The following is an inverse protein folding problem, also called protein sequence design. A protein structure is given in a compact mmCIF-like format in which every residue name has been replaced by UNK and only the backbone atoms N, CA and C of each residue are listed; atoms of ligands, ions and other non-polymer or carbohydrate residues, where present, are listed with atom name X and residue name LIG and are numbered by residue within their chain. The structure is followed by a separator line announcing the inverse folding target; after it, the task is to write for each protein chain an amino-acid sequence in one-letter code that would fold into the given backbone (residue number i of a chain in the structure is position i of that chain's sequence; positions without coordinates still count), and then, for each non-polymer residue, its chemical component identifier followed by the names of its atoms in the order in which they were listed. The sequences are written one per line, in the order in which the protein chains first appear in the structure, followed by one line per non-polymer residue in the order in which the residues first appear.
data_IF_241302867985
#
_entry.id   IF_241302867985
#
_cell.length_a   1.000
_cell.length_b   1.000
_cell.length_c   1.000
_cell.angle_alpha   90.00
_cell.angle_beta   90.00
_cell.angle_gamma   90.00
#
_symmetry.space_group_name_H-M   'P 1'
#
loop_
_entity.id
_entity.type
_entity.pdbx_description
1 polymer ?
#
# COMPACT_ATOMS: atom_id res chain seq x y z
N UNK A 1 17.14 21.32 -10.32
CA UNK A 1 16.81 20.59 -11.75
C UNK A 1 14.79 20.61 -11.63
N UNK A 2 14.21 20.02 -10.90
CA UNK A 2 12.73 20.13 -11.07
C UNK A 2 12.21 21.54 -11.53
N UNK A 3 12.61 22.62 -10.71
CA UNK A 3 11.88 23.66 -10.98
C UNK A 3 11.89 24.34 -12.17
N UNK A 4 13.26 23.92 -13.30
CA UNK A 4 13.60 24.08 -14.25
C UNK A 4 12.52 23.53 -15.96
N UNK A 5 12.57 22.32 -14.66
CA UNK A 5 11.52 21.27 -16.38
C UNK A 5 10.28 21.47 -15.65
N UNK A 6 9.51 21.52 -14.63
CA UNK A 6 8.25 21.43 -14.20
C UNK A 6 7.76 23.04 -13.89
N UNK A 7 8.33 24.18 -13.73
CA UNK A 7 8.20 25.73 -13.61
C UNK A 7 7.34 25.75 -12.23
N UNK A 8 6.06 26.41 -12.05
CA UNK A 8 5.44 27.05 -11.32
C UNK A 8 4.89 25.95 -10.51
N UNK A 9 4.82 24.48 -11.03
CA UNK A 9 4.00 23.51 -10.58
C UNK A 9 4.95 22.81 -9.14
N UNK A 10 6.60 22.99 -8.93
CA UNK A 10 7.45 22.52 -8.05
C UNK A 10 7.00 23.74 -6.99
N UNK A 11 7.16 23.49 -5.69
CA UNK A 11 6.74 24.43 -4.71
C UNK A 11 7.95 25.07 -4.45
N UNK A 12 8.43 26.39 -3.69
CA UNK A 12 9.50 26.46 -3.35
C UNK A 12 10.36 25.91 -2.59
N UNK A 13 11.92 25.49 -2.72
CA UNK A 13 12.92 24.60 -2.08
C UNK A 13 13.28 25.56 -1.03
N UNK A 14 13.21 25.15 0.02
CA UNK A 14 13.53 25.37 1.06
C UNK A 14 14.94 25.91 1.29
N UNK A 15 15.28 27.30 1.35
CA UNK A 15 16.40 28.19 1.40
C UNK A 15 17.39 26.86 2.34
N UNK A 16 19.22 26.91 2.25
CA UNK A 16 19.64 26.92 2.76
C UNK A 16 19.98 28.39 3.74
N UNK A 17 20.62 27.94 4.98
CA UNK A 17 20.93 28.79 5.70
C UNK A 17 22.67 28.75 5.73
N UNK A 18 23.16 30.03 5.52
CA UNK A 18 24.58 30.15 5.14
C UNK A 18 25.16 30.97 6.66
N UNK A 19 24.82 30.34 7.43
CA UNK A 19 25.70 30.52 9.19
C UNK A 19 25.53 29.51 9.83
N UNK A 20 25.64 29.07 10.58
CA UNK A 20 25.76 27.17 11.54
C UNK A 20 24.24 27.68 12.35
N UNK A 21 23.90 26.43 11.84
CA UNK A 21 21.86 26.71 12.18
C UNK A 21 21.99 26.17 13.81
N UNK A 22 21.22 26.84 14.76
CA UNK A 22 20.77 26.00 15.84
C UNK A 22 20.05 24.80 15.45
N UNK A 23 19.76 24.07 16.67
CA UNK A 23 18.99 23.06 16.52
C UNK A 23 17.74 23.31 16.10
N UNK A 24 17.06 24.25 16.93
CA UNK A 24 15.40 24.80 16.33
C UNK A 24 15.53 25.07 15.19
N UNK A 25 16.28 25.83 13.98
CA UNK A 25 16.84 26.13 13.26
C UNK A 25 16.81 25.09 12.21
N UNK A 26 17.51 23.85 12.36
CA UNK A 26 17.23 23.02 12.17
C UNK A 26 16.57 22.17 11.07
N UNK A 27 16.09 21.82 13.47
CA UNK A 27 14.42 20.83 13.09
C UNK A 27 13.32 22.02 12.46
N UNK A 28 13.14 23.21 12.21
CA UNK A 28 11.87 23.56 11.80
C UNK A 28 12.76 23.38 9.86
N UNK A 29 13.51 23.69 9.69
CA UNK A 29 13.95 23.31 8.35
C UNK A 29 13.92 21.97 7.52
N UNK A 30 14.11 21.01 9.03
CA UNK A 30 13.48 19.28 8.59
C UNK A 30 12.49 19.50 7.88
N UNK A 31 11.60 20.16 9.59
CA UNK A 31 10.08 19.98 8.84
C UNK A 31 9.46 20.46 7.60
N UNK A 32 9.97 21.69 7.01
CA UNK A 32 9.75 22.26 5.89
C UNK A 32 10.85 21.34 4.32
N UNK A 33 11.43 20.53 4.59
CA UNK A 33 12.12 19.92 3.45
C UNK A 33 11.24 18.94 3.75
N UNK A 34 10.47 17.99 4.29
CA UNK A 34 10.00 16.90 4.40
C UNK A 34 8.94 17.44 3.46
N UNK A 35 7.78 19.04 4.35
CA UNK A 35 6.41 19.77 3.47
C UNK A 35 6.51 19.14 1.70
N UNK A 36 8.44 20.34 1.96
CA UNK A 36 8.32 20.36 0.71
C UNK A 36 8.27 18.89 -0.42
N UNK A 37 8.87 18.04 -0.16
CA UNK A 37 9.27 16.57 -0.49
C UNK A 37 7.52 15.90 -0.37
N UNK A 38 6.63 16.24 0.61
CA UNK A 38 5.61 15.66 0.34
C UNK A 38 4.66 16.36 -0.33
N UNK A 39 4.44 17.67 -0.89
CA UNK A 39 4.18 18.57 -2.06
C UNK A 39 4.61 18.30 -3.49
N UNK A 40 6.05 17.79 -3.58
CA UNK A 40 6.27 17.21 -4.92
C UNK A 40 5.76 16.02 -5.21
N UNK A 41 5.52 15.27 -3.94
CA UNK A 41 5.01 14.06 -4.48
C UNK A 41 3.32 13.82 -5.04
N UNK A 42 2.80 15.05 -4.76
CA UNK A 42 2.02 15.24 -5.01
C UNK A 42 1.13 14.69 -6.74
N UNK A 43 2.20 15.16 -7.44
CA UNK A 43 2.29 15.33 -9.01
C UNK A 43 2.53 14.25 -9.35
N UNK A 44 2.14 13.48 -10.58
CA UNK A 44 2.51 12.30 -11.40
C UNK A 44 3.38 12.30 -11.95
N UNK A 45 3.27 13.72 -12.73
CA UNK A 45 4.45 13.84 -13.85
C UNK A 45 5.89 14.25 -13.30
N UNK A 46 5.94 14.59 -12.37
CA UNK A 46 7.21 14.91 -11.45
C UNK A 46 7.99 13.68 -10.87
N UNK A 47 7.09 12.96 -9.92
CA UNK A 47 7.29 11.29 -9.71
C UNK A 47 8.01 10.55 -10.29
N UNK A 48 7.13 10.45 -12.04
CA UNK A 48 7.48 9.55 -13.09
C UNK A 48 8.41 9.88 -14.14
N UNK A 49 9.03 11.15 -13.64
CA UNK A 49 10.22 11.49 -14.45
C UNK A 49 11.49 11.20 -14.23
N UNK A 50 12.23 10.81 -15.41
CA UNK A 50 13.56 10.47 -15.19
C UNK A 50 13.95 11.15 -14.06
N UNK A 51 14.01 12.49 -13.90
CA UNK A 51 15.13 13.11 -13.07
C UNK A 51 15.04 12.85 -11.48
N UNK A 52 13.26 12.75 -11.47
CA UNK A 52 13.11 12.67 -9.87
C UNK A 52 13.75 10.59 -9.41
N UNK A 53 13.09 10.08 -10.39
CA UNK A 53 13.57 8.43 -10.39
C UNK A 53 15.32 8.35 -10.23
N UNK A 54 15.95 8.84 -10.97
CA UNK A 54 17.82 8.79 -10.81
C UNK A 54 17.80 9.82 -9.58
N UNK A 55 17.41 10.18 -9.43
CA UNK A 55 17.90 11.21 -8.43
C UNK A 55 17.81 10.16 -6.82
N UNK A 56 16.64 9.74 -6.65
CA UNK A 56 16.25 9.13 -5.61
C UNK A 56 16.73 7.24 -5.83
N UNK A 57 17.13 7.51 -6.87
CA UNK A 57 17.77 5.92 -7.05
C UNK A 57 19.71 6.14 -6.66
N UNK A 58 19.94 7.36 -6.86
CA UNK A 58 21.17 7.55 -6.46
C UNK A 58 21.70 7.84 -5.14
N UNK A 59 20.21 8.77 -4.46
CA UNK A 59 19.93 8.85 -2.37
C UNK A 59 20.43 7.03 -2.01
N UNK A 60 19.00 6.30 -2.85
CA UNK A 60 18.94 5.23 -2.24
C UNK A 60 20.27 4.44 -2.25
N UNK A 61 21.20 4.38 -3.04
CA UNK A 61 22.03 3.42 -3.33
C UNK A 61 23.50 4.19 -2.48
N UNK A 62 23.50 5.63 -2.38
CA UNK A 62 24.57 5.90 -1.26
C UNK A 62 23.98 6.30 -0.04
N UNK A 63 23.30 6.44 0.53
CA UNK A 63 22.84 5.85 1.64
C UNK A 63 23.01 4.32 2.46
N UNK A 64 22.57 3.44 1.69
CA UNK A 64 22.42 2.18 1.68
C UNK A 64 24.18 1.44 1.55
N UNK A 65 25.14 2.37 0.89
CA UNK A 65 25.98 2.07 0.26
C UNK A 65 26.22 0.55 -0.41
N UNK A 66 25.02 0.45 -1.60
CA UNK A 66 24.95 -0.63 -2.55
C UNK A 66 25.49 -0.18 -3.95
N UNK A 67 26.17 -0.42 -4.16
CA UNK A 67 26.36 -0.50 -5.64
C UNK A 67 26.03 -1.06 -6.49
N UNK A 68 25.65 -1.05 -7.92
CA UNK A 68 24.91 -1.23 -8.99
C UNK A 68 26.33 -2.74 -9.25
N UNK A 69 25.31 -3.52 -9.10
CA UNK A 69 26.31 -5.30 -9.38
C UNK A 69 24.15 -6.14 -10.17
N UNK A 70 25.30 -7.26 -10.40
CA UNK A 70 23.75 -8.37 -10.70
C UNK A 70 23.36 -8.94 -8.86
N UNK A 71 22.35 -9.29 -9.35
CA UNK A 71 21.82 -10.07 -8.14
C UNK A 71 20.74 -10.88 -8.46
N UNK A 72 20.35 -12.05 -7.33
CA UNK A 72 19.55 -13.01 -7.83
C UNK A 72 18.61 -11.87 -6.22
N UNK A 73 16.93 -12.11 -6.69
CA UNK A 73 16.16 -11.73 -6.19
C UNK A 73 15.07 -12.14 -5.91
N UNK A 74 14.21 -13.30 -4.82
CA UNK A 74 12.88 -13.37 -4.94
C UNK A 74 11.93 -12.79 -4.75
N UNK A 75 10.68 -12.95 -5.14
CA UNK A 75 9.37 -12.83 -5.89
C UNK A 75 8.10 -13.53 -5.06
N UNK A 76 7.57 -13.54 -4.14
CA UNK A 76 6.33 -14.60 -3.60
C UNK A 76 5.27 -14.26 -4.06
N UNK A 77 4.88 -15.43 -4.05
CA UNK A 77 3.10 -15.17 -4.72
C UNK A 77 2.23 -15.60 -3.25
N UNK A 78 1.23 -15.49 -3.27
CA UNK A 78 0.02 -15.90 -2.10
C UNK A 78 0.18 -17.06 -1.82
N UNK A 79 0.44 -18.21 -2.35
CA UNK A 79 0.86 -19.78 -2.00
C UNK A 79 2.37 -19.82 -1.02
N UNK A 80 2.75 -18.96 -1.39
CA UNK A 80 4.54 -18.67 -0.76
C UNK A 80 5.17 -19.65 -1.56
N UNK A 81 5.01 -19.64 -2.78
CA UNK A 81 5.74 -20.35 -3.80
C UNK A 81 6.77 -18.74 -4.59
N UNK A 82 8.05 -19.03 -4.98
CA UNK A 82 8.60 -18.23 -5.28
C UNK A 82 8.94 -17.72 -6.77
N UNK A 83 9.30 -16.65 -7.43
CA UNK A 83 9.84 -16.17 -8.26
C UNK A 83 11.31 -15.76 -8.78
N UNK A 84 12.57 -16.63 -8.62
CA UNK A 84 13.82 -16.15 -8.63
C UNK A 84 13.92 -15.64 -9.81
N UNK A 85 14.94 -13.73 -9.49
CA UNK A 85 14.91 -13.01 -10.76
C UNK A 85 16.28 -12.52 -10.77
N UNK A 86 17.19 -12.77 -11.68
CA UNK A 86 17.93 -12.03 -12.31
C UNK A 86 18.23 -10.57 -12.10
N UNK A 87 18.25 -10.00 -12.04
CA UNK A 87 18.29 -8.29 -11.52
C UNK A 87 19.24 -7.42 -11.45
N UNK A 88 19.28 -6.60 -11.49
CA UNK A 88 20.57 -4.79 -11.23
C UNK A 88 19.94 -5.05 -9.74
N UNK A 89 21.24 -4.64 -8.56
CA UNK A 89 20.89 -4.26 -7.09
C UNK A 89 19.87 -2.90 -7.68
N UNK A 90 20.19 -2.12 -8.72
CA UNK A 90 19.94 -0.41 -8.96
C UNK A 90 18.29 -0.72 -9.96
N UNK A 91 17.89 -1.73 -10.37
CA UNK A 91 16.76 -2.14 -10.73
C UNK A 91 15.42 -1.69 -10.06
N UNK A 92 14.38 -0.89 -10.39
CA UNK A 92 13.02 -0.39 -9.37
C UNK A 92 12.02 -0.99 -9.52
N UNK A 93 11.11 -1.09 -8.37
CA UNK A 93 10.05 -1.90 -8.59
C UNK A 93 9.14 -1.82 -9.77
N UNK A 94 9.31 -0.80 -10.39
CA UNK A 94 8.61 -1.09 -11.97
C UNK A 94 9.08 -1.96 -12.78
N UNK A 95 10.04 -1.63 -13.13
CA UNK A 95 11.50 -2.45 -13.37
C UNK A 95 11.25 -3.86 -13.34
N UNK A 96 11.12 -4.52 -12.18
CA UNK A 96 11.18 -5.91 -11.90
C UNK A 96 9.97 -6.39 -11.82
N UNK A 97 8.76 -5.02 -12.03
CA UNK A 97 7.08 -5.68 -12.32
C UNK A 97 7.08 -6.28 -13.40
N UNK A 98 7.62 -5.47 -14.43
CA UNK A 98 7.90 -5.57 -15.77
C UNK A 98 8.89 -7.20 -16.22
N UNK A 99 9.79 -6.94 -15.49
CA UNK A 99 10.58 -8.33 -15.76
C UNK A 99 10.18 -9.64 -15.22
N UNK A 100 9.15 -9.67 -14.02
CA UNK A 100 7.95 -11.26 -13.37
C UNK A 100 7.54 -11.19 -14.70
N UNK A 101 6.57 -10.15 -15.18
CA UNK A 101 5.43 -10.07 -16.23
C UNK A 101 6.03 -10.59 -17.23
N UNK A 102 7.48 -10.52 -17.80
CA UNK A 102 8.18 -10.67 -19.50
C UNK A 102 9.25 -11.87 -19.28
N UNK A 103 9.83 -11.78 -18.03
CA UNK A 103 10.93 -12.89 -18.73
C UNK A 103 9.76 -14.19 -17.99
N UNK A 104 9.06 -14.55 -17.19
CA UNK A 104 8.27 -15.52 -16.48
C UNK A 104 6.88 -16.13 -17.42
N UNK A 105 6.83 -17.64 -17.69
CA UNK A 105 5.81 -17.82 -17.64
C UNK A 105 4.09 -18.04 -17.40
N UNK A 106 4.34 -16.73 -17.09
CA UNK A 106 2.73 -15.90 -16.44
C UNK A 106 2.33 -15.79 -17.44
N UNK A 107 2.28 -15.47 -18.73
CA UNK A 107 1.44 -14.99 -19.96
C UNK A 107 0.39 -13.70 -19.46
N UNK A 108 0.93 -12.98 -18.47
CA UNK A 108 -0.12 -11.64 -18.22
C UNK A 108 0.23 -10.45 -19.19
N UNK A 109 -1.25 -10.26 -20.13
CA UNK A 109 -0.97 -9.43 -20.86
C UNK A 109 -0.07 -7.90 -20.45
N UNK A 110 0.50 -7.32 -21.27
CA UNK A 110 1.31 -5.55 -20.89
C UNK A 110 0.49 -4.66 -20.39
N UNK A 111 -1.13 -4.79 -20.98
CA UNK A 111 -1.97 -4.01 -20.32
C UNK A 111 -2.06 -4.23 -18.77
N UNK A 112 -2.50 -5.11 -18.48
CA UNK A 112 -2.73 -6.00 -17.37
C UNK A 112 -1.62 -5.84 -15.81
N UNK A 113 -0.55 -5.16 -16.48
CA UNK A 113 0.52 -4.93 -15.43
C UNK A 113 -0.22 -4.06 -14.58
N UNK A 114 -1.14 -2.81 -14.37
CA UNK A 114 -1.19 -1.96 -13.61
C UNK A 114 -1.93 -2.36 -12.86
N UNK A 115 -2.84 -3.73 -13.03
CA UNK A 115 -3.51 -4.07 -11.59
C UNK A 115 -2.63 -4.65 -10.46
N UNK A 116 -1.34 -4.71 -10.80
CA UNK A 116 -0.48 -5.40 -9.99
C UNK A 116 0.48 -4.66 -9.19
N UNK A 117 0.97 -4.87 -8.45
CA UNK A 117 2.05 -4.26 -7.58
C UNK A 117 2.71 -4.83 -6.61
N UNK A 118 3.94 -4.74 -6.09
CA UNK A 118 5.10 -5.15 -5.18
C UNK A 118 4.77 -4.68 -3.86
N UNK A 119 4.74 -5.46 -2.86
CA UNK A 119 4.82 -5.41 -1.52
C UNK A 119 5.50 -5.79 -0.79
N UNK A 120 6.28 -5.35 0.20
CA UNK A 120 7.01 -5.78 1.54
C UNK A 120 5.93 -6.27 2.02
N UNK A 121 5.85 -7.69 2.80
CA UNK A 121 5.30 -8.76 3.57
C UNK A 121 6.34 -9.25 4.14
N UNK A 122 5.89 -9.22 5.59
CA UNK A 122 6.54 -9.75 6.68
C UNK A 122 5.85 -11.16 7.32
N UNK A 123 6.56 -11.57 7.59
CA UNK A 123 6.16 -12.85 8.03
C UNK A 123 6.67 -13.49 9.29
N UNK A 124 5.96 -13.23 10.20
CA UNK A 124 5.51 -13.40 11.85
C UNK A 124 6.29 -15.28 12.39
N UNK A 125 6.53 -16.13 10.92
CA UNK A 125 7.22 -17.33 11.66
C UNK A 125 6.17 -18.08 12.28
N UNK A 126 4.58 -17.50 13.23
CA UNK A 126 3.42 -18.46 13.67
C UNK A 126 2.42 -18.25 12.56
N UNK A 127 2.40 -18.35 11.03
CA UNK A 127 1.97 -18.31 10.41
C UNK A 127 1.07 -16.64 9.96
N UNK A 128 1.38 -15.74 10.66
CA UNK A 128 0.69 -14.71 10.28
C UNK A 128 1.25 -13.82 9.74
N UNK A 129 0.95 -13.39 8.70
CA UNK A 129 1.48 -12.51 7.36
C UNK A 129 0.88 -10.82 7.55
N UNK A 130 1.97 -9.92 7.91
CA UNK A 130 1.60 -8.53 7.39
C UNK A 130 2.14 -7.90 6.19
N UNK A 131 1.12 -6.73 5.85
CA UNK A 131 1.20 -6.43 4.79
C UNK A 131 2.11 -4.86 5.24
N UNK A 132 3.57 -4.71 4.96
CA UNK A 132 4.03 -3.77 5.59
C UNK A 132 3.93 -2.27 4.70
N UNK A 133 4.16 -2.38 3.35
CA UNK A 133 4.10 -1.40 2.76
C UNK A 133 3.82 -1.92 1.03
N UNK A 134 3.28 -1.05 0.58
CA UNK A 134 3.32 -0.70 -0.89
C UNK A 134 4.94 -0.22 -1.56
N UNK A 135 5.37 -0.99 -2.49
CA UNK A 135 6.69 -0.46 -2.84
C UNK A 135 6.32 0.14 -3.66
N UNK A 136 7.08 1.58 -3.35
CA UNK A 136 6.97 3.17 -4.73
C UNK A 136 7.63 2.33 -5.71
N UNK A 137 7.15 2.74 -7.01
CA UNK A 137 7.78 2.37 -8.43
C UNK A 137 8.72 2.83 -8.50
N UNK A 138 9.48 4.07 -7.90
CA UNK A 138 10.68 4.46 -7.91
C UNK A 138 11.81 3.94 -7.01
N UNK A 139 11.28 3.34 -5.76
CA UNK A 139 11.87 2.40 -5.12
C UNK A 139 12.98 1.35 -5.77
N UNK A 140 14.26 1.09 -5.21
CA UNK A 140 14.94 0.03 -5.44
C UNK A 140 14.84 -1.33 -4.47
N UNK A 141 14.09 -2.50 -4.73
CA UNK A 141 13.26 -3.17 -4.06
C UNK A 141 14.39 -4.19 -3.02
N UNK A 142 15.64 -4.25 -3.82
CA UNK A 142 16.80 -5.07 -3.47
C UNK A 142 17.35 -4.22 -2.34
N UNK A 143 17.65 -2.96 -2.56
CA UNK A 143 18.11 -2.20 -1.81
C UNK A 143 17.55 -1.80 -0.55
N UNK A 144 15.79 -1.54 -0.97
CA UNK A 144 14.94 -1.67 0.42
C UNK A 144 14.84 -2.64 1.28
N UNK A 145 15.08 -3.85 0.64
CA UNK A 145 15.13 -5.58 1.85
C UNK A 145 16.07 -5.66 2.72
N UNK A 146 17.57 -4.65 2.12
CA UNK A 146 18.68 -4.78 2.67
C UNK A 146 18.31 -3.64 3.90
N UNK A 147 17.57 -2.92 4.20
CA UNK A 147 17.32 -2.06 5.25
C UNK A 147 16.01 -2.60 5.57
N UNK A 148 15.73 -3.75 5.66
CA UNK A 148 14.35 -4.16 6.46
C UNK A 148 14.62 -5.64 6.79
N UNK A 149 15.87 -5.96 7.09
CA UNK A 149 16.72 -7.16 7.10
C UNK A 149 16.00 -7.96 8.45
N UNK A 150 16.07 -6.79 9.67
CA UNK A 150 15.75 -7.51 11.14
C UNK A 150 13.79 -7.98 11.32
N UNK A 151 13.42 -7.26 10.24
CA UNK A 151 11.40 -7.21 9.69
C UNK A 151 11.20 -8.53 9.67
N UNK A 152 12.52 -9.27 8.91
CA UNK A 152 11.90 -10.79 7.80
C UNK A 152 11.44 -10.58 6.96
N UNK A 153 10.97 -8.83 6.36
CA UNK A 153 10.51 -9.06 4.83
C UNK A 153 10.72 -9.70 4.13
N UNK A 154 9.52 -10.06 3.08
CA UNK A 154 9.69 -10.62 1.51
C UNK A 154 9.01 -9.95 0.54
N UNK A 155 9.60 -9.89 -0.50
CA UNK A 155 8.70 -8.57 -1.38
C UNK A 155 8.12 -9.81 -2.01
N UNK A 156 6.16 -9.53 -2.24
CA UNK A 156 5.94 -10.56 -3.16
C UNK A 156 4.42 -9.48 -4.02
N UNK A 157 4.13 -9.98 -4.94
CA UNK A 157 3.11 -9.54 -5.71
C UNK A 157 1.72 -9.91 -5.20
N UNK A 158 1.19 -8.60 -5.46
CA UNK A 158 -0.93 -8.33 -5.20
C UNK A 158 -1.57 -7.69 -6.14
N UNK A 159 -2.58 -8.39 -6.07
CA UNK A 159 -3.45 -7.20 -7.22
C UNK A 159 -3.60 -5.43 -6.27
N UNK A 160 -3.21 -4.90 -6.90
CA UNK A 160 -3.25 -3.03 -6.50
C UNK A 160 -4.57 -2.72 -6.68
N UNK A 161 -5.69 -2.47 -6.69
CA UNK A 161 -6.75 -2.31 -7.07
C UNK A 161 -8.17 -2.62 -5.80
N UNK A 162 -8.53 -1.55 -5.86
CA UNK A 162 -9.75 -1.79 -4.45
C UNK A 162 -11.34 -1.72 -4.64
N UNK A 163 -11.98 -1.43 -5.43
CA UNK A 163 -12.88 -1.73 -6.62
C UNK A 163 -12.79 -3.53 -7.14
N UNK A 164 -13.37 -4.30 -6.46
CA UNK A 164 -13.99 -5.56 -6.58
C UNK A 164 -14.56 -5.73 -8.01
N UNK A 165 -14.90 -4.62 -9.07
CA UNK A 165 -15.81 -5.13 -9.82
C UNK A 165 -14.96 -5.10 -11.30
N UNK A 166 -12.95 -4.42 -10.57
CA UNK A 166 -12.17 -4.22 -11.74
C UNK A 166 -11.55 -5.74 -12.15
N UNK A 167 -12.11 -7.40 -11.60
CA UNK A 167 -11.85 -8.45 -11.69
C UNK A 167 -11.88 -8.98 -13.18
N UNK A 168 -13.51 -7.97 -13.49
CA UNK A 168 -14.14 -8.82 -14.39
C UNK A 168 -13.11 -8.20 -15.68
N UNK A 169 -12.08 -7.51 -15.76
CA UNK A 169 -11.39 -6.99 -17.09
C UNK A 169 -9.79 -8.07 -16.77
N UNK A 170 -9.77 -9.14 -15.32
CA UNK A 170 -8.71 -9.88 -15.27
C UNK A 170 -9.20 -10.93 -16.06
N UNK A 171 -10.15 -11.63 -15.74
CA UNK A 171 -11.28 -12.74 -15.89
C UNK A 171 -10.78 -13.45 -17.51
N UNK A 172 -10.58 -12.70 -18.46
CA UNK A 172 -9.62 -12.93 -19.82
C UNK A 172 -8.59 -13.76 -19.58
N UNK A 173 -7.61 -13.86 -18.86
CA UNK A 173 -6.03 -13.89 -18.71
C UNK A 173 -6.07 -14.79 -17.23
N UNK A 174 -5.71 -15.91 -18.34
CA UNK A 174 -5.41 -17.19 -17.63
C UNK A 174 -4.33 -16.48 -16.28
N UNK A 175 -3.37 -16.32 -15.99
CA UNK A 175 -2.11 -15.77 -15.64
C UNK A 175 -2.74 -14.61 -14.38
N UNK A 176 -3.98 -13.93 -14.68
CA UNK A 176 -4.77 -12.85 -13.76
C UNK A 176 -5.56 -13.93 -13.05
N UNK A 177 -6.19 -14.81 -13.70
CA UNK A 177 -7.29 -15.58 -12.85
C UNK A 177 -6.58 -15.99 -11.75
N UNK A 178 -4.93 -16.61 -12.24
CA UNK A 178 -4.30 -17.95 -10.67
C UNK A 178 -3.70 -16.88 -9.73
N UNK A 179 -3.11 -15.99 -10.32
CA UNK A 179 -2.54 -14.27 -9.79
C UNK A 179 -4.11 -14.10 -8.40
N UNK A 180 -5.43 -13.74 -8.81
CA UNK A 180 -6.43 -13.49 -7.70
C UNK A 180 -6.42 -14.23 -7.20
N UNK A 181 -6.89 -15.97 -7.35
CA UNK A 181 -7.81 -17.22 -6.87
C UNK A 181 -6.37 -17.54 -5.82
N UNK A 182 -5.25 -17.76 -6.05
CA UNK A 182 -3.60 -17.77 -4.91
C UNK A 182 -4.05 -16.75 -3.41
N UNK A 183 -3.95 -15.23 -4.30
CA UNK A 183 -4.72 -14.54 -3.16
C UNK A 183 -5.86 -14.43 -2.43
N UNK A 184 -6.78 -14.88 -2.98
CA UNK A 184 -8.47 -15.23 -2.63
C UNK A 184 -8.37 -16.13 -1.18
N UNK A 185 -7.48 -17.34 -1.93
CA UNK A 185 -7.12 -18.74 -1.23
C UNK A 185 -6.46 -18.09 0.23
N UNK A 186 -5.62 -17.60 -0.14
CA UNK A 186 -4.57 -17.03 0.95
C UNK A 186 -5.12 -16.19 2.20
N UNK A 187 -5.88 -15.19 1.53
CA UNK A 187 -7.18 -14.35 2.25
C UNK A 187 -8.06 -15.00 3.49
N UNK A 188 -8.78 -15.91 2.68
CA UNK A 188 -9.64 -16.90 3.40
C UNK A 188 -9.28 -17.37 4.73
N UNK A 189 -7.82 -18.57 3.92
CA UNK A 189 -7.21 -19.44 5.09
C UNK A 189 -6.64 -18.09 6.26
N UNK A 190 -6.59 -16.88 6.28
CA UNK A 190 -6.13 -15.54 7.00
C UNK A 190 -7.23 -15.11 7.65
N UNK A 191 -8.19 -15.46 7.48
CA UNK A 191 -9.42 -14.79 8.07
C UNK A 191 -9.51 -13.68 7.69
N UNK A 192 -8.75 -12.83 6.79
CA UNK A 192 -9.19 -11.60 6.65
C UNK A 192 -10.43 -11.80 5.39
N UNK A 193 -10.81 -12.45 4.88
CA UNK A 193 -12.15 -12.69 4.27
C UNK A 193 -13.30 -13.29 5.02
N UNK A 194 -14.35 -12.89 4.68
CA UNK A 194 -15.04 -13.72 6.40
C UNK A 194 -16.83 -14.23 5.15
N UNK A 195 -16.16 -15.33 4.39
CA UNK A 195 -17.77 -16.60 4.00
C UNK A 195 -18.72 -16.66 5.14
N UNK A 196 -19.57 -16.61 4.72
CA UNK A 196 -20.76 -17.53 5.13
C UNK A 196 -20.76 -19.14 5.55
N UNK A 197 -20.98 -19.88 6.05
CA UNK A 197 -20.91 -21.27 6.38
C UNK A 197 -21.08 -21.94 5.09
N UNK A 198 -22.80 -21.54 4.57
CA UNK A 198 -23.14 -22.30 3.30
C UNK A 198 -21.83 -21.45 1.61
N UNK A 199 -21.61 -20.54 1.72
CA UNK A 199 -20.81 -19.71 0.86
C UNK A 199 -19.19 -20.53 1.09
N UNK A 200 -18.74 -20.89 2.20
CA UNK A 200 -17.56 -21.43 2.46
C UNK A 200 -17.27 -22.82 1.67
N UNK A 201 -18.48 -23.50 2.03
CA UNK A 201 -18.41 -24.94 1.62
C UNK A 201 -18.38 -24.94 0.14
N UNK A 202 -19.59 -23.85 -0.27
CA UNK A 202 -19.39 -24.00 -1.78
C UNK A 202 -18.00 -23.31 -2.68
N UNK A 203 -16.55 -22.92 -1.76
CA UNK A 203 -15.80 -22.11 -1.75
C UNK A 203 -14.89 -23.60 -1.67
N UNK A 204 -15.12 -24.33 -1.02
CA UNK A 204 -14.26 -25.57 -1.04
C UNK A 204 -14.19 -26.59 -2.12
N UNK A 205 -15.78 -26.55 -2.75
CA UNK A 205 -16.13 -27.47 -3.78
C UNK A 205 -15.62 -27.05 -4.98
N UNK A 206 -15.77 -25.65 -4.81
CA UNK A 206 -14.91 -25.06 -5.83
C UNK A 206 -13.49 -25.14 -6.44
N UNK A 207 -12.63 -25.30 -5.30
CA UNK A 207 -11.59 -25.24 -4.99
C UNK A 207 -11.25 -26.92 -5.02
N UNK A 208 -11.86 -27.98 -4.94
CA UNK A 208 -11.70 -29.32 -4.98
C UNK A 208 -11.84 -29.96 -6.53
N UNK A 209 -12.97 -29.42 -7.36
CA UNK A 209 -12.95 -29.00 -8.36
C UNK A 209 -12.05 -28.15 -9.46
N UNK A 210 -11.36 -27.50 -8.90
CA UNK A 210 -10.20 -26.88 -10.00
C UNK A 210 -10.85 -25.40 -10.48
N UNK A 211 -12.59 -25.36 -10.36
CA UNK A 211 -12.99 -24.15 -11.10
C UNK A 211 -12.63 -22.59 -10.87
N UNK A 212 -12.01 -22.06 -10.68
CA UNK A 212 -11.23 -20.95 -10.37
C UNK A 212 -11.79 -19.77 -10.71
N UNK A 213 -12.76 -19.88 -12.12
CA UNK A 213 -13.37 -18.73 -13.09
C UNK A 213 -14.69 -18.63 -11.77
N UNK A 214 -15.62 -19.58 -11.65
CA UNK A 214 -16.60 -19.56 -10.42
C UNK A 214 -16.27 -19.43 -9.18
N UNK A 215 -14.81 -19.75 -8.74
CA UNK A 215 -14.28 -18.95 -7.32
C UNK A 215 -14.11 -17.84 -7.05
N UNK A 216 -13.81 -16.92 -8.21
CA UNK A 216 -13.80 -15.57 -8.24
C UNK A 216 -14.53 -14.92 -8.55
N UNK A 217 -15.86 -15.63 -9.15
CA UNK A 217 -17.48 -15.50 -9.23
C UNK A 217 -17.98 -15.03 -7.85
N UNK A 218 -17.53 -16.03 -7.06
CA UNK A 218 -18.47 -16.08 -5.70
C UNK A 218 -17.61 -15.59 -4.47
N UNK A 219 -16.27 -15.37 -4.70
CA UNK A 219 -15.54 -14.31 -3.36
C UNK A 219 -15.77 -13.02 -3.84
N UNK A 220 -16.37 -12.86 -4.65
CA UNK A 220 -16.45 -11.35 -4.92
C UNK A 220 -17.34 -10.31 -4.06
N UNK A 221 -18.45 -11.83 -3.55
CA UNK A 221 -20.00 -11.25 -3.05
C UNK A 221 -19.60 -11.64 -1.40
N UNK A 222 -18.40 -12.18 -1.02
CA UNK A 222 -17.55 -12.30 0.24
C UNK A 222 -17.51 -10.96 0.83
N UNK A 223 -17.89 -10.69 2.24
CA UNK A 223 -17.19 -9.78 3.25
C UNK A 223 -15.92 -9.78 3.18
N UNK A 224 -15.58 -8.44 2.95
CA UNK A 224 -13.52 -7.85 3.03
C UNK A 224 -13.30 -8.47 1.99
N UNK A 225 -13.82 -8.74 0.61
CA UNK A 225 -12.96 -9.36 -0.70
C UNK A 225 -12.95 -8.05 -1.17
N UNK A 226 -11.56 -7.91 -1.49
CA UNK A 226 -11.00 -6.38 -1.85
C UNK A 226 -10.20 -5.34 -1.42
N UNK A 227 -10.97 -5.95 0.12
CA UNK A 227 -10.16 -5.23 1.60
C UNK A 227 -8.24 -5.42 1.90
N UNK A 228 -7.71 -4.15 2.30
CA UNK A 228 -6.70 -4.78 2.43
C UNK A 228 -6.81 -4.56 4.19
N UNK A 229 -6.36 -5.66 4.72
CA UNK A 229 -6.70 -5.79 6.46
C UNK A 229 -4.84 -5.03 6.76
N UNK A 230 -5.17 -4.21 7.70
CA UNK A 230 -4.01 -3.66 8.59
C UNK A 230 -3.71 -4.57 9.75
N UNK A 231 -2.62 -4.55 10.35
CA UNK A 231 -2.23 -5.22 11.34
C UNK A 231 -3.33 -4.14 12.60
N UNK A 232 -3.39 -5.22 13.81
CA UNK A 232 -4.18 -4.56 14.80
C UNK A 232 -3.38 -2.83 15.44
N UNK A 233 -4.25 -1.31 15.58
CA UNK A 233 -3.78 -0.47 15.75
C UNK A 233 -4.02 -0.06 17.10
N UNK A 234 -3.93 1.13 17.36
CA UNK A 234 -4.37 2.09 18.14
C UNK A 234 -5.68 3.09 18.03
N UNK A 235 -6.96 3.34 17.84
CA UNK A 235 -7.42 5.16 17.54
C UNK A 235 -7.89 5.54 19.01
N UNK A 236 -8.40 7.28 18.56
CA UNK A 236 -8.85 7.94 19.42
C UNK A 236 -10.55 7.84 19.30
N UNK A 237 -10.61 7.63 18.64
CA UNK A 237 -12.37 7.13 18.10
C UNK A 237 -13.15 5.83 18.23
N UNK A 238 -14.53 5.81 19.62
CA UNK A 238 -14.93 6.82 19.26
C UNK A 238 -14.45 7.82 21.29
N UNK A 239 -13.05 6.79 22.03
CA UNK A 239 -12.44 7.19 22.84
C UNK A 239 -10.94 7.22 22.56
N UNK A 240 -10.09 8.00 23.57
CA UNK A 240 -9.00 7.76 23.12
C UNK A 240 -8.15 5.72 23.79
N UNK A 241 -7.50 5.24 23.36
CA UNK A 241 -6.87 4.51 23.43
C UNK A 241 -7.80 2.88 23.51
N UNK A 242 -8.75 3.22 22.25
CA UNK A 242 -9.26 2.08 21.48
C UNK A 242 -8.59 1.39 20.81
N UNK A 243 -8.63 0.08 21.06
CA UNK A 243 -8.11 -1.00 19.67
C UNK A 243 -8.80 -1.31 18.30
N UNK A 244 -8.22 -1.09 17.44
CA UNK A 244 -8.83 -1.40 16.03
C UNK A 244 -8.57 -2.41 15.12
N UNK A 245 -9.48 -3.28 14.72
CA UNK A 245 -8.93 -4.04 13.49
C UNK A 245 -9.35 -3.64 12.00
N UNK A 246 -8.83 -3.00 11.06
CA UNK A 246 -8.72 -1.59 10.09
C UNK A 246 -8.97 -1.98 8.94
N UNK A 247 -9.43 -2.27 8.19
CA UNK A 247 -9.70 -3.20 6.74
C UNK A 247 -10.19 -1.91 5.84
N UNK A 248 -9.30 -1.63 4.64
CA UNK A 248 -9.45 -0.79 3.59
C UNK A 248 -9.97 -0.97 2.35
N UNK A 249 -10.80 -0.67 1.30
CA UNK A 249 -11.32 -0.83 0.30
C UNK A 249 -12.70 -0.40 0.20
N UNK A 250 -13.15 -0.99 -1.41
CA UNK A 250 -14.68 -0.25 -1.70
C UNK A 250 -15.14 0.78 -1.23
N UNK A 251 -14.43 1.98 -1.21
CA UNK A 251 -14.70 3.38 -1.09
C UNK A 251 -14.95 3.34 0.79
N UNK A 252 -14.54 2.60 1.42
CA UNK A 252 -14.38 3.03 2.83
C UNK A 252 -12.96 2.58 3.48
N UNK A 253 -13.39 3.25 5.11
CA UNK A 253 -12.71 2.16 6.53
C UNK A 253 -13.69 1.77 6.81
N UNK A 254 -13.49 0.21 6.89
CA UNK A 254 -14.20 -0.21 7.74
C UNK A 254 -13.35 -0.85 9.21
N UNK A 255 -13.55 -0.63 10.23
CA UNK A 255 -12.85 -1.25 11.56
C UNK A 255 -13.97 -1.60 12.51
N UNK A 256 -13.51 -3.27 13.05
CA UNK A 256 -13.47 -3.29 14.16
C UNK A 256 -12.96 -2.84 15.73
N UNK A 257 -13.85 -1.72 16.22
CA UNK A 257 -13.23 -1.48 17.60
C UNK A 257 -13.92 -1.44 18.81
N UNK A 258 -12.42 -1.97 19.49
CA UNK A 258 -12.70 -2.65 20.98
C UNK A 258 -12.57 -1.27 21.84
N UNK A 259 -13.82 -0.82 22.31
CA UNK A 259 -13.41 -0.19 23.19
C UNK A 259 -12.51 -0.73 24.73
N UNK A 260 -11.87 0.11 25.76
CA UNK A 260 -11.17 -0.18 27.13
C UNK A 260 -12.60 -1.11 27.96
N UNK A 261 -13.83 -0.54 27.85
CA UNK A 261 -15.15 -1.16 28.33
C UNK A 261 -15.05 -2.88 27.80
N UNK A 262 -13.84 -3.65 27.25
CA UNK A 262 -14.03 -4.66 26.20
C UNK A 262 -15.77 -5.36 25.01
N UNK A 263 -16.28 -4.07 25.28
CA UNK A 263 -16.85 -4.07 23.94
C UNK A 263 -16.59 -3.97 22.85
N UNK A 264 -16.81 -4.37 21.77
CA UNK A 264 -16.58 -4.45 20.02
C UNK A 264 -17.89 -3.72 19.60
N UNK A 265 -17.43 -2.42 18.67
CA UNK A 265 -18.24 -2.01 17.47
C UNK A 265 -17.65 -2.10 16.39
N UNK A 266 -18.68 -2.45 15.59
CA UNK A 266 -18.00 -2.24 14.17
C UNK A 266 -18.52 -0.78 13.71
N UNK A 267 -17.38 -0.21 12.61
CA UNK A 267 -17.75 1.02 12.87
C UNK A 267 -17.09 1.20 10.77
N UNK A 268 -18.29 2.02 10.28
CA UNK A 268 -17.68 2.18 8.45
C UNK A 268 -17.57 3.64 8.23
N UNK A 269 -16.41 4.03 7.69
CA UNK A 269 -15.98 5.79 7.26
C UNK A 269 -16.01 5.56 5.91
N UNK A 270 -16.88 6.29 5.58
CA UNK A 270 -17.22 6.66 3.90
C UNK A 270 -16.14 7.59 3.21
N UNK A 271 -15.16 6.74 1.98
CA UNK A 271 -14.23 7.66 2.03
C UNK A 271 -14.92 9.13 1.22
N UNK A 272 -16.09 9.03 0.68
CA UNK A 272 -16.64 10.55 0.23
C UNK A 272 -17.15 11.45 1.16
N UNK A 273 -16.89 11.12 2.73
CA UNK A 273 -16.93 11.94 3.88
C UNK A 273 -15.78 12.44 4.56
N UNK A 274 -14.96 11.66 3.48
CA UNK A 274 -13.29 12.11 4.01
C UNK A 274 -13.13 13.79 3.42
N UNK A 275 -11.73 14.56 4.04
CA UNK A 275 -11.62 16.03 3.53
C UNK A 275 -10.53 15.94 3.34
N UNK A 276 -9.62 15.16 4.48
CA UNK A 276 -8.10 15.12 4.08
C UNK A 276 -7.85 14.48 5.16
N UNK A 277 -6.24 13.54 4.49
CA UNK A 277 -5.35 12.93 5.49
C UNK A 277 -3.94 13.21 5.92
N UNK A 278 -3.72 13.08 6.49
CA UNK A 278 -1.98 13.26 7.25
C UNK A 278 -1.74 12.07 7.44
N UNK A 279 -0.36 11.91 7.65
CA UNK A 279 0.54 10.77 7.80
C UNK A 279 1.69 11.87 8.73
N UNK A 280 1.90 11.39 9.96
CA UNK A 280 3.15 12.29 10.92
C UNK A 280 3.76 11.21 11.56
N UNK A 281 5.07 11.41 11.61
CA UNK A 281 6.33 10.55 12.67
C UNK A 281 5.70 11.55 13.90
N UNK A 282 5.23 10.13 14.78
CA UNK A 282 5.50 10.46 16.67
C UNK A 282 6.57 9.77 16.77
N UNK A 283 8.12 10.61 16.53
CA UNK A 283 9.29 9.90 17.10
C UNK A 283 9.47 8.90 17.87
N UNK A 284 10.41 8.39 18.08
CA UNK A 284 10.96 7.60 19.42
C UNK A 284 11.12 7.86 20.87
N UNK A 285 10.25 7.33 21.48
CA UNK A 285 9.60 7.45 23.09
C UNK A 285 11.30 7.58 23.31
N UNK A 286 11.82 8.01 24.29
CA UNK A 286 13.08 8.41 25.07
C UNK A 286 13.60 7.04 25.75
N UNK A 287 12.88 5.76 25.37
CA UNK A 287 13.52 4.48 26.39
C UNK A 287 14.05 3.56 25.09
N UNK A 288 14.02 3.90 23.59
CA UNK A 288 14.57 3.49 22.14
C UNK A 288 13.01 2.49 21.94
N UNK A 289 11.71 2.86 22.46
CA UNK A 289 10.60 2.25 21.95
C UNK A 289 10.35 2.54 20.11
N UNK A 290 9.84 1.45 19.34
CA UNK A 290 10.00 2.25 17.73
C UNK A 290 9.29 2.87 17.42
N UNK A 291 9.66 3.53 16.29
CA UNK A 291 8.71 4.68 15.96
C UNK A 291 7.32 4.72 15.79
N UNK A 292 6.52 5.68 16.23
CA UNK A 292 5.11 5.08 16.11
C UNK A 292 4.62 6.06 14.67
N UNK A 293 4.01 5.97 13.95
CA UNK A 293 3.50 6.70 13.10
C UNK A 293 1.86 6.76 13.12
N UNK A 294 1.24 7.94 12.72
CA UNK A 294 -0.14 8.31 13.20
C UNK A 294 -0.47 8.53 11.60
N UNK A 295 -1.65 8.21 11.61
CA UNK A 295 -2.95 8.63 10.23
C UNK A 295 -4.30 9.11 10.41
N UNK A 296 -4.17 10.56 11.00
CA UNK A 296 -5.12 11.29 11.03
C UNK A 296 -5.84 11.83 9.90
N UNK A 297 -7.26 12.14 10.06
CA UNK A 297 -7.94 12.42 8.81
C UNK A 297 -9.25 13.11 9.31
N UNK A 298 -9.68 13.64 8.70
CA UNK A 298 -11.27 14.92 8.90
C UNK A 298 -12.35 14.12 8.16
N UNK A 299 -13.13 13.97 9.25
CA UNK A 299 -14.26 12.92 8.86
C UNK A 299 -15.60 13.73 9.30
N UNK A 300 -16.65 13.89 8.35
CA UNK A 300 -17.99 14.40 8.00
C UNK A 300 -19.04 13.60 9.33
N UNK A 301 -19.38 13.00 10.80
CA UNK A 301 -20.19 12.68 11.13
C UNK A 301 -21.10 13.37 11.51
N UNK A 302 -22.75 13.34 11.49
CA UNK A 302 -23.49 13.83 11.98
C UNK A 302 -23.88 15.50 11.81
N UNK A 303 -23.32 15.91 10.90
CA UNK A 303 -22.67 17.17 9.96
C UNK A 303 -21.66 18.26 11.02
N UNK A 304 -20.93 17.52 11.46
CA UNK A 304 -19.30 18.00 12.74
C UNK A 304 -18.59 17.53 12.24
N UNK A 305 -17.11 18.34 11.86
CA UNK A 305 -16.32 17.68 10.76
C UNK A 305 -15.46 17.55 12.39
N UNK A 306 -14.71 16.24 12.50
CA UNK A 306 -13.70 16.00 13.50
C UNK A 306 -12.40 14.93 12.82
N UNK A 307 -11.59 14.91 13.59
CA UNK A 307 -10.25 14.60 13.74
C UNK A 307 -10.64 13.12 14.14
N UNK A 308 -10.02 12.19 13.41
CA UNK A 308 -9.58 10.80 13.89
C UNK A 308 -8.31 10.33 13.48
N UNK A 309 -7.71 9.68 14.72
CA UNK A 309 -6.49 8.87 14.61
C UNK A 309 -5.98 7.75 14.76
N UNK A 310 -5.43 6.92 13.82
CA UNK A 310 -4.74 5.47 14.06
C UNK A 310 -3.69 5.50 14.14
N UNK A 311 -3.12 5.37 15.30
CA UNK A 311 -1.77 5.07 15.68
C UNK A 311 -1.31 3.64 15.08
N UNK A 312 -0.60 3.34 13.95
CA UNK A 312 -0.09 1.83 13.23
C UNK A 312 0.85 2.09 12.09
N UNK A 313 1.88 1.70 12.59
CA UNK A 313 3.35 1.48 11.86
C UNK A 313 2.67 0.95 10.13
N UNK A 314 2.05 1.18 10.08
CA UNK A 314 1.48 0.71 8.75
C UNK A 314 -0.08 2.07 8.05
N UNK A 315 0.98 3.52 8.52
CA UNK A 315 -0.21 4.89 8.49
C UNK A 315 0.31 5.27 7.01
N UNK A 316 1.72 4.49 6.38
CA UNK A 316 2.16 4.94 4.72
C UNK A 316 1.02 4.19 3.92
N UNK A 317 0.68 2.65 4.32
CA UNK A 317 -0.17 1.77 3.32
C UNK A 317 -1.57 2.33 3.51
N UNK A 318 -2.05 2.88 4.56
CA UNK A 318 -3.39 3.11 4.95
C UNK A 318 -3.60 4.38 3.84
N UNK A 319 -2.43 5.41 4.09
CA UNK A 319 -2.54 6.51 3.18
C UNK A 319 -2.75 6.29 1.60
N UNK A 320 -1.49 5.14 1.28
CA UNK A 320 -1.68 4.54 -0.25
C UNK A 320 -3.33 4.02 -0.56
N UNK A 321 -3.73 3.28 0.20
CA UNK A 321 -4.94 2.62 0.02
C UNK A 321 -5.87 4.06 -0.31
N UNK A 322 -5.82 4.67 0.26
CA UNK A 322 -6.87 5.99 0.64
C UNK A 322 -6.65 6.57 -0.73
N UNK A 323 -5.05 7.22 -0.82
CA UNK A 323 -5.05 7.73 -2.67
C UNK A 323 -5.40 6.92 -3.66
N UNK A 324 -5.42 5.46 -3.63
CA UNK A 324 -6.15 4.43 -4.63
C UNK A 324 -6.90 4.32 -4.95
N UNK A 325 -7.85 4.33 -3.86
CA UNK A 325 -9.55 4.28 -4.18
C UNK A 325 -10.05 5.89 -4.48
N UNK A 326 -9.37 7.12 -3.98
CA UNK A 326 -10.01 8.31 -4.92
C UNK A 326 -9.35 8.17 -6.07
N UNK A 327 -8.56 7.74 -6.84
CA UNK A 327 -7.53 7.74 -8.23
C UNK A 327 -8.63 6.60 -8.90
N UNK A 328 -9.13 5.98 -8.48
CA UNK A 328 -10.18 4.98 -8.72
C UNK A 328 -11.59 5.49 -9.43
N UNK A 329 -12.13 6.07 -8.46
CA UNK A 329 -13.27 6.85 -8.46
C UNK A 329 -13.13 8.07 -9.13
N UNK A 330 -12.35 8.70 -9.76
CA UNK A 330 -11.80 9.77 -10.23
C UNK A 330 -11.87 9.56 -11.70
N UNK A 331 -11.45 8.05 -11.83
CA UNK A 331 -10.70 7.35 -13.51
C UNK A 331 -12.68 7.29 -13.66
N UNK A 332 -13.26 6.76 -12.86
CA UNK A 332 -14.59 6.08 -13.19
C UNK A 332 -15.51 7.54 -13.86
N UNK A 333 -15.24 8.37 -12.52
CA UNK A 333 -16.46 9.28 -13.65
C UNK A 333 -15.97 9.97 -14.97
N UNK A 334 -14.65 10.00 -14.64
CA UNK A 334 -13.86 10.72 -16.00
C UNK A 334 -14.58 9.51 -17.14
N UNK A 335 -14.83 8.27 -17.29
CA UNK A 335 -15.40 7.59 -17.96
C UNK A 335 -16.56 7.93 -18.55
N UNK A 336 -17.78 8.00 -17.49
CA UNK A 336 -18.98 8.08 -17.52
C UNK A 336 -19.08 9.44 -18.45
N UNK A 337 -18.38 10.69 -17.72
CA UNK A 337 -18.52 12.05 -18.11
C UNK A 337 -18.32 11.68 -19.65
N UNK A 338 -17.90 10.59 -20.23
CA UNK A 338 -17.03 11.04 -21.60
C UNK A 338 -18.20 10.19 -23.05
N UNK A 339 -18.98 9.25 -21.72
CA UNK A 339 -20.07 8.42 -22.60
C UNK A 339 -21.65 8.74 -22.56
N UNK A 340 -21.34 10.27 -22.27
CA UNK A 340 -22.85 11.19 -22.03
C UNK A 340 -22.42 12.16 -22.87
#
# INVERSE_FOLDING_TARGET
QLRRLFGSTVPPFPPKFYLAMTEAMAEERRARLEQYLQNVTLHPNITNSDVFVSFFRKLQQDTFQIETRRASLDVYLADGSSIGLDIQTSDTAERILEVIVMSYKMGLSRELIGYFSLFFIQDHGDGALSVVKKVAEFELPYVSLQSMKELHCKLGIRKWYMDPSLDTLLMDCGASINLLYLQAIQEIERNWIKPTKEKMQELEFLQKTENKVKFLELVREVQFYGYIRLDPCVCDYPEVGCSADVYVGNNEINCYIKLPTNQTKEVSFQINRLRCWQVTFLGAGKDGEEETLELRFEYRDSDKWQWIVFYTKQAFLLSSCLKKIISEQMMKASKEGQEM
#
